data_IF_983946760120
#
_entry.id   IF_983946760120
#
_cell.length_a   1.000
_cell.length_b   1.000
_cell.length_c   1.000
_cell.angle_alpha   90.00
_cell.angle_beta   90.00
_cell.angle_gamma   90.00
#
_symmetry.space_group_name_H-M   'P 1'
#
loop_
_entity.id
_entity.type
_entity.pdbx_description
1 polymer ?
#
# COMPACT_ATOMS: atom_id res chain seq x y z
N UNK A 1 34.33 -2.94 21.84
CA UNK A 1 33.32 -2.21 22.06
C UNK A 1 31.78 -2.06 21.78
N UNK A 2 31.37 -3.08 22.95
CA UNK A 2 30.03 -3.47 22.28
C UNK A 2 29.24 -1.72 22.30
N UNK A 3 28.10 -1.67 21.22
CA UNK A 3 26.73 -0.51 21.12
C UNK A 3 25.81 -1.75 20.76
N UNK A 4 25.06 -2.23 21.96
CA UNK A 4 24.13 -2.82 21.65
C UNK A 4 23.09 -1.58 21.69
N UNK A 5 22.15 -1.71 20.54
CA UNK A 5 20.92 -0.79 20.00
C UNK A 5 19.66 -0.95 21.10
N UNK A 6 19.25 -0.25 21.77
CA UNK A 6 18.12 -0.71 22.39
C UNK A 6 16.86 -0.45 21.71
N UNK A 7 15.89 -1.57 21.52
CA UNK A 7 15.21 -1.76 21.21
C UNK A 7 14.47 -0.86 22.50
N UNK A 8 13.71 0.07 21.90
CA UNK A 8 12.21 1.02 22.76
C UNK A 8 11.21 0.00 21.92
N UNK A 9 10.52 -0.54 23.38
CA UNK A 9 9.20 -1.23 23.46
C UNK A 9 8.31 0.10 23.79
N UNK A 10 7.27 0.08 22.79
CA UNK A 10 6.75 1.12 22.97
C UNK A 10 5.01 0.28 23.66
N UNK A 11 4.72 0.53 24.81
CA UNK A 11 3.42 -0.24 25.70
C UNK A 11 2.51 0.49 24.69
N UNK A 12 1.50 -0.26 24.25
CA UNK A 12 -0.03 0.41 24.14
C UNK A 12 -0.89 0.35 25.10
N UNK A 13 -1.80 1.40 25.33
CA UNK A 13 -2.49 1.46 26.24
C UNK A 13 -3.77 0.56 26.64
N UNK A 14 -4.45 -0.36 27.56
CA UNK A 14 -5.02 -1.43 27.84
C UNK A 14 -6.47 -1.23 27.16
N UNK A 15 -6.91 -2.04 26.13
CA UNK A 15 -8.65 -2.24 25.76
C UNK A 15 -9.44 -2.38 26.92
N UNK A 16 -10.59 -1.65 27.02
CA UNK A 16 -11.61 -1.68 27.10
C UNK A 16 -12.40 -3.32 26.23
N UNK A 17 -12.89 -3.52 27.81
CA UNK A 17 -13.81 -5.01 27.18
C UNK A 17 -14.73 -5.35 26.18
N UNK A 18 -15.16 -6.02 25.43
CA UNK A 18 -15.93 -5.95 24.44
C UNK A 18 -17.51 -6.06 24.89
N UNK A 19 -18.49 -5.62 24.74
CA UNK A 19 -19.81 -5.52 25.65
C UNK A 19 -20.50 -6.45 25.31
N UNK A 20 -21.20 -7.41 26.52
CA UNK A 20 -21.80 -8.43 26.79
C UNK A 20 -23.03 -8.58 26.07
N UNK A 21 -23.07 -9.60 24.64
CA UNK A 21 -24.25 -10.32 24.51
C UNK A 21 -25.46 -10.29 25.16
N UNK A 22 -26.48 -9.37 25.31
CA UNK A 22 -27.42 -9.60 25.99
C UNK A 22 -28.89 -9.87 25.06
N UNK A 23 -29.22 -10.78 24.42
CA UNK A 23 -30.80 -10.51 24.39
C UNK A 23 -31.63 -10.45 24.65
N UNK A 24 -32.89 -9.80 24.38
CA UNK A 24 -34.38 -10.20 24.38
C UNK A 24 -35.43 -9.29 24.31
N UNK A 25 -35.97 -9.26 23.14
CA UNK A 25 -37.43 -8.70 22.76
C UNK A 25 -37.66 -7.08 22.40
N UNK A 26 -38.28 -7.04 21.85
CA UNK A 26 -39.73 -6.33 21.39
C UNK A 26 -39.74 -4.76 20.43
N UNK A 27 -40.50 -5.57 19.22
CA UNK A 27 -41.10 -4.43 17.95
C UNK A 27 -40.79 -3.92 17.38
N UNK A 28 -41.23 -3.30 16.44
CA UNK A 28 -40.43 -2.73 15.16
C UNK A 28 -40.69 -1.21 14.71
N UNK A 29 -39.36 -1.11 14.69
CA UNK A 29 -39.34 0.31 13.97
C UNK A 29 -38.01 0.73 13.41
N UNK A 30 -37.64 1.13 11.93
CA UNK A 30 -36.57 0.82 11.58
C UNK A 30 -35.74 1.74 11.85
N UNK A 31 -34.43 1.33 13.42
CA UNK A 31 -33.70 2.31 13.56
C UNK A 31 -32.82 2.67 12.46
N UNK A 32 -33.12 3.69 11.29
CA UNK A 32 -31.45 4.19 10.40
C UNK A 32 -30.35 3.69 11.54
N UNK A 33 -29.44 3.30 11.03
CA UNK A 33 -28.22 2.79 11.36
C UNK A 33 -27.52 4.05 10.52
N UNK A 34 -27.68 4.94 11.77
CA UNK A 34 -25.87 6.23 11.33
C UNK A 34 -24.65 5.57 11.19
N UNK A 35 -24.49 5.31 10.13
CA UNK A 35 -23.00 4.42 9.65
C UNK A 35 -22.02 5.72 10.27
N UNK A 36 -21.39 5.35 11.48
CA UNK A 36 -20.88 6.03 12.05
C UNK A 36 -19.38 5.86 10.98
N UNK A 37 -18.72 5.50 10.28
CA UNK A 37 -17.98 5.80 9.16
C UNK A 37 -18.01 6.16 7.85
N UNK A 38 -18.63 7.51 8.12
CA UNK A 38 -18.05 8.21 6.84
C UNK A 38 -17.01 8.21 6.23
N UNK A 39 -16.21 7.40 5.67
CA UNK A 39 -15.20 7.21 5.03
C UNK A 39 -14.62 8.03 4.26
N UNK A 40 -13.78 9.12 5.12
CA UNK A 40 -13.46 10.72 4.21
C UNK A 40 -12.72 10.08 2.91
N UNK A 41 -12.98 10.86 1.36
CA UNK A 41 -12.44 9.96 0.38
C UNK A 41 -11.57 10.73 0.27
N UNK A 42 -10.58 9.81 -0.48
CA UNK A 42 -8.69 10.19 -0.26
C UNK A 42 -8.61 12.14 -0.85
N UNK A 43 -9.60 12.35 -1.72
CA UNK A 43 -9.59 13.55 -1.78
C UNK A 43 -9.87 14.59 -0.88
N UNK A 44 -10.34 14.17 0.16
CA UNK A 44 -10.61 14.84 1.61
C UNK A 44 -9.42 15.29 2.36
N UNK A 45 -9.23 13.84 2.55
CA UNK A 45 -8.10 13.35 3.29
C UNK A 45 -6.20 14.65 3.13
N UNK A 46 -6.65 14.26 1.10
CA UNK A 46 -5.32 15.33 0.64
C UNK A 46 -5.41 16.66 0.96
N UNK A 47 -6.78 17.47 0.45
CA UNK A 47 -7.28 19.17 0.81
C UNK A 47 -6.58 19.00 2.36
N UNK A 48 -7.14 18.26 3.18
CA UNK A 48 -6.58 18.42 4.52
C UNK A 48 -5.05 18.32 4.95
N UNK A 49 -4.47 17.85 4.40
CA UNK A 49 -3.01 17.80 4.17
C UNK A 49 -2.50 18.98 3.61
N UNK A 50 -2.88 19.23 2.23
CA UNK A 50 -2.54 20.73 2.02
C UNK A 50 -2.57 21.57 2.62
N UNK A 51 -4.00 22.08 3.36
CA UNK A 51 -4.02 23.37 4.19
C UNK A 51 -3.07 22.78 4.91
N UNK A 52 -3.13 21.89 5.61
CA UNK A 52 -2.08 21.73 7.09
C UNK A 52 -0.41 22.17 6.67
N UNK A 53 -0.25 21.60 5.06
CA UNK A 53 1.23 22.33 4.78
C UNK A 53 1.65 23.54 4.56
N UNK A 54 0.02 24.28 3.80
CA UNK A 54 0.00 25.75 3.61
C UNK A 54 0.09 26.79 4.86
N UNK A 55 -0.27 26.16 6.16
CA UNK A 55 0.26 26.79 7.30
C UNK A 55 1.17 27.00 8.06
N UNK A 56 1.84 25.23 7.93
CA UNK A 56 3.15 25.21 7.89
C UNK A 56 4.44 26.25 6.89
N UNK A 57 4.14 26.59 5.81
CA UNK A 57 4.69 27.24 4.98
C UNK A 57 4.47 28.72 5.70
N UNK A 58 3.06 28.89 6.23
CA UNK A 58 3.01 30.68 6.52
C UNK A 58 3.64 30.84 8.11
N UNK A 59 3.68 29.81 8.84
CA UNK A 59 4.37 30.04 10.03
C UNK A 59 5.91 29.95 9.52
N UNK A 60 6.67 29.03 8.86
CA UNK A 60 8.28 28.97 8.75
C UNK A 60 8.33 31.09 8.33
N UNK A 61 7.56 31.51 7.06
CA UNK A 61 7.56 32.71 6.43
C UNK A 61 8.13 34.01 7.31
N UNK A 62 6.96 33.57 8.26
CA UNK A 62 6.46 34.83 9.83
C UNK A 62 7.50 34.55 10.46
N UNK A 63 8.41 33.47 10.65
CA UNK A 63 9.68 32.99 11.83
C UNK A 63 10.26 33.43 11.13
N UNK A 64 10.79 33.57 9.69
CA UNK A 64 12.02 33.95 9.01
C UNK A 64 11.71 35.29 9.04
N UNK A 65 10.88 36.36 8.70
CA UNK A 65 10.60 37.47 9.08
C UNK A 65 10.84 38.42 10.10
N UNK A 66 10.45 37.50 10.94
CA UNK A 66 11.19 38.12 12.75
C UNK A 66 11.99 37.81 12.50
N UNK A 67 13.21 36.51 12.31
CA UNK A 67 14.74 36.62 12.51
C UNK A 67 15.18 38.07 11.57
N UNK A 68 14.61 38.08 10.45
CA UNK A 68 15.49 39.79 10.14
C UNK A 68 15.17 41.16 10.69
N UNK A 69 14.17 41.05 11.16
CA UNK A 69 14.15 41.60 12.11
C UNK A 69 15.03 41.86 13.03
N UNK A 70 14.96 40.90 13.84
CA UNK A 70 16.07 40.89 15.09
C UNK A 70 17.38 40.66 14.73
N UNK A 71 17.93 40.21 13.59
CA UNK A 71 18.94 40.69 13.36
C UNK A 71 19.13 42.77 13.08
N UNK A 72 18.33 43.11 12.09
CA UNK A 72 18.62 44.38 11.66
C UNK A 72 18.74 45.40 13.01
N UNK A 73 18.25 44.81 14.84
CA UNK A 73 17.82 45.67 15.50
C UNK A 73 18.68 45.05 16.28
N UNK A 74 19.64 44.12 16.09
CA UNK A 74 20.80 43.60 16.58
C UNK A 74 22.42 44.58 16.14
N UNK A 75 22.46 44.82 14.95
CA UNK A 75 23.04 45.52 14.32
C UNK A 75 22.88 46.87 14.42
N UNK A 76 21.61 47.64 14.81
CA UNK A 76 21.68 48.82 15.14
C UNK A 76 22.34 49.02 16.70
N UNK A 77 21.41 47.89 17.04
CA UNK A 77 22.19 48.21 18.65
C UNK A 77 23.96 47.88 18.92
N UNK A 78 24.29 47.08 17.81
CA UNK A 78 26.24 46.60 18.09
C UNK A 78 26.91 48.87 17.51
N UNK A 79 26.11 49.22 16.66
CA UNK A 79 26.85 50.69 16.17
C UNK A 79 26.16 51.54 17.10
N UNK A 80 25.40 51.35 17.89
CA UNK A 80 25.29 52.65 19.25
C UNK A 80 26.31 52.04 20.32
N UNK A 81 26.27 50.72 20.34
CA UNK A 81 27.41 50.38 21.01
C UNK A 81 29.00 50.66 20.68
N UNK A 82 29.25 50.67 19.60
CA UNK A 82 30.18 51.21 19.62
C UNK A 82 30.77 53.03 19.29
N UNK A 83 29.85 53.27 19.61
CA UNK A 83 29.39 54.88 19.69
C UNK A 83 29.99 55.14 21.18
N UNK A 84 29.38 54.52 21.55
CA UNK A 84 29.37 54.67 23.44
C UNK A 84 30.95 54.20 24.01
N UNK A 85 31.53 53.35 23.04
CA UNK A 85 32.75 53.05 23.63
C UNK A 85 33.13 54.36 23.15
N UNK A 86 33.44 55.40 22.38
CA UNK A 86 34.37 56.23 21.54
C UNK A 86 34.10 57.26 22.70
N UNK A 87 33.47 57.42 23.08
CA UNK A 87 32.84 58.62 24.24
C UNK A 87 33.12 58.39 25.70
N UNK A 88 33.44 57.20 25.81
CA UNK A 88 33.50 57.10 27.24
C UNK A 88 34.28 55.78 27.90
N UNK A 89 35.98 56.36 28.26
CA UNK A 89 36.73 55.02 28.75
C UNK A 89 37.16 55.16 30.10
N UNK A 90 36.56 54.46 31.64
CA UNK A 90 36.45 52.52 31.03
C UNK A 90 35.64 52.51 32.21
N UNK A 91 34.18 53.15 32.47
CA UNK A 91 33.62 52.89 33.45
C UNK A 91 32.21 52.14 32.44
N UNK A 92 31.73 51.46 32.84
CA UNK A 92 30.43 49.99 32.53
C UNK A 92 29.48 50.77 33.35
N UNK A 93 28.86 51.78 32.08
CA UNK A 93 27.32 52.46 32.76
C UNK A 93 26.46 51.14 32.33
N UNK A 94 25.43 51.72 33.03
CA UNK A 94 24.07 50.62 33.27
C UNK A 94 23.94 50.31 31.61
N UNK A 95 23.61 51.33 31.07
CA UNK A 95 23.33 50.71 29.60
C UNK A 95 24.47 50.07 28.73
N UNK A 96 25.41 49.96 29.23
CA UNK A 96 26.44 49.06 28.48
C UNK A 96 26.32 47.98 28.92
N UNK A 97 25.96 47.63 30.19
CA UNK A 97 25.77 46.02 30.52
C UNK A 97 24.73 45.29 30.13
N UNK A 98 23.60 46.30 29.70
CA UNK A 98 22.30 45.99 29.17
C UNK A 98 22.70 45.42 28.22
N UNK A 99 23.36 46.23 27.30
CA UNK A 99 23.59 46.13 25.93
C UNK A 99 24.09 44.90 25.51
N UNK A 100 25.22 44.82 26.57
CA UNK A 100 25.87 42.95 26.61
C UNK A 100 25.30 42.25 27.11
N UNK A 101 24.61 42.07 27.73
CA UNK A 101 23.45 41.21 28.03
C UNK A 101 22.17 40.86 26.71
N UNK A 102 21.92 42.21 26.01
CA UNK A 102 21.26 41.83 24.85
C UNK A 102 21.67 41.21 23.62
N UNK A 103 22.88 41.37 23.50
CA UNK A 103 23.58 40.79 22.55
C UNK A 103 24.14 39.15 22.67
N UNK A 104 24.38 38.99 24.43
CA UNK A 104 24.30 37.78 24.51
C UNK A 104 23.15 36.75 24.07
N UNK A 105 22.29 36.96 24.68
CA UNK A 105 20.71 36.84 24.91
C UNK A 105 20.47 36.20 23.22
N UNK A 106 20.91 37.46 22.53
CA UNK A 106 20.45 37.31 20.63
C UNK A 106 21.17 36.28 20.33
N UNK A 107 22.71 36.21 20.61
CA UNK A 107 23.35 35.05 20.10
C UNK A 107 23.33 33.49 20.23
N UNK A 108 22.26 33.40 21.45
CA UNK A 108 22.33 32.73 22.47
C UNK A 108 20.70 32.00 21.38
N UNK A 109 20.11 32.69 20.67
CA UNK A 109 18.97 32.86 20.30
C UNK A 109 19.26 32.63 18.98
N UNK A 110 20.04 33.07 18.48
CA UNK A 110 20.43 32.71 16.68
C UNK A 110 21.41 31.26 17.00
N UNK A 111 22.00 31.03 17.89
CA UNK A 111 22.75 29.35 18.15
C UNK A 111 21.78 28.34 18.17
N UNK A 112 20.69 28.53 18.89
CA UNK A 112 19.35 27.59 19.30
C UNK A 112 18.44 27.28 17.53
N UNK A 113 18.33 28.99 16.74
CA UNK A 113 17.75 28.68 15.34
C UNK A 113 18.32 28.24 13.98
N UNK A 114 19.59 28.34 13.86
CA UNK A 114 20.67 27.47 13.70
C UNK A 114 20.63 25.89 13.37
N UNK A 115 20.34 25.55 14.51
CA UNK A 115 20.63 23.95 14.97
C UNK A 115 19.33 23.74 14.63
N UNK A 116 18.29 24.45 15.09
CA UNK A 116 16.65 23.90 14.62
C UNK A 116 16.55 23.93 13.28
N UNK A 117 17.48 24.78 12.44
CA UNK A 117 17.33 24.82 10.89
C UNK A 117 17.80 23.79 10.53
N UNK A 118 18.99 23.35 11.24
CA UNK A 118 19.94 22.00 10.45
C UNK A 118 19.03 21.08 10.57
N UNK A 119 18.82 20.61 12.00
CA UNK A 119 18.14 19.48 12.15
C UNK A 119 16.41 19.34 11.66
N UNK A 120 16.26 20.51 10.68
CA UNK A 120 14.28 20.39 10.09
C UNK A 120 15.05 20.19 8.61
N UNK A 121 16.20 20.46 8.25
CA UNK A 121 16.58 20.25 6.97
C UNK A 121 17.21 18.95 6.86
N UNK A 122 17.59 18.78 7.58
CA UNK A 122 18.01 16.80 8.00
C UNK A 122 16.94 16.06 7.59
N UNK A 123 16.07 16.31 8.62
CA UNK A 123 14.62 15.68 8.59
C UNK A 123 13.99 15.73 7.14
N UNK A 124 13.96 16.66 6.36
CA UNK A 124 13.07 17.16 5.02
C UNK A 124 13.95 16.41 3.90
N UNK A 125 15.16 16.19 4.28
CA UNK A 125 16.02 15.71 3.46
C UNK A 125 15.83 13.91 3.69
N UNK A 126 15.64 13.28 4.65
CA UNK A 126 15.32 11.98 5.05
C UNK A 126 14.34 11.69 4.54
N UNK A 127 13.63 12.59 4.78
CA UNK A 127 11.71 12.35 4.15
C UNK A 127 11.88 12.38 2.50
N UNK A 128 12.62 13.37 2.04
CA UNK A 128 12.82 13.38 0.17
C UNK A 128 13.35 12.10 -0.20
N UNK A 129 14.13 11.55 0.76
CA UNK A 129 15.17 10.54 0.19
C UNK A 129 14.21 9.11 0.27
N UNK A 130 13.25 8.80 1.11
CA UNK A 130 12.18 7.86 1.69
C UNK A 130 10.80 8.13 0.39
N UNK A 131 10.69 9.28 -0.11
CA UNK A 131 10.12 9.45 -0.89
C UNK A 131 10.06 8.95 -2.18
N UNK A 132 11.18 9.24 -2.55
CA UNK A 132 11.88 8.97 -3.82
C UNK A 132 11.86 7.20 -3.79
N UNK A 133 12.43 6.72 -2.68
CA UNK A 133 12.33 5.28 -2.58
C UNK A 133 11.52 4.53 -3.23
N UNK A 134 10.38 5.28 -2.22
CA UNK A 134 9.59 4.48 -2.29
C UNK A 134 8.34 4.78 -3.53
N UNK A 135 8.72 5.99 -4.36
CA UNK A 135 8.22 5.94 -5.96
C UNK A 135 9.01 5.14 -7.02
N UNK A 136 10.33 5.14 -6.63
CA UNK A 136 10.90 3.99 -7.21
C UNK A 136 10.55 2.48 -6.80
N UNK A 137 10.21 2.26 -6.13
CA UNK A 137 9.41 1.02 -5.56
C UNK A 137 8.22 0.51 -6.21
N UNK A 138 7.42 1.45 -6.04
CA UNK A 138 6.04 1.41 -6.55
C UNK A 138 6.21 1.47 -7.99
N UNK A 139 6.89 1.90 -9.06
CA UNK A 139 7.55 1.56 -10.42
C UNK A 139 7.62 0.63 -10.52
N UNK A 140 8.84 -0.20 -9.86
CA UNK A 140 9.32 -1.71 -10.39
C UNK A 140 7.72 -2.60 -9.95
N UNK A 141 7.29 -2.32 -8.92
CA UNK A 141 6.07 -3.04 -8.18
C UNK A 141 5.00 -3.20 -9.60
N UNK A 142 4.59 -1.69 -10.05
CA UNK A 142 3.71 -1.32 -10.87
C UNK A 142 4.14 -2.37 -12.76
N UNK A 143 5.41 -2.47 -12.97
CA UNK A 143 6.02 -3.25 -14.10
C UNK A 143 5.85 -4.73 -13.78
N UNK A 144 6.35 -4.99 -12.59
CA UNK A 144 6.35 -7.08 -12.19
C UNK A 144 4.91 -6.92 -12.44
N UNK A 145 3.61 -6.33 -11.75
CA UNK A 145 1.94 -6.75 -11.60
C UNK A 145 1.97 -6.47 -13.73
N UNK A 146 2.30 -6.28 -14.29
CA UNK A 146 1.90 -6.21 -15.46
C UNK A 146 2.63 -7.27 -16.11
N UNK A 147 3.45 -7.24 -15.51
CA UNK A 147 4.67 -8.99 -16.35
C UNK A 147 3.51 -10.05 -15.47
N UNK A 148 3.16 -10.34 -14.55
CA UNK A 148 2.36 -11.31 -14.25
C UNK A 148 1.31 -11.65 -14.74
N UNK A 149 0.60 -10.43 -14.83
CA UNK A 149 -0.95 -10.59 -15.67
C UNK A 149 -0.43 -10.46 -17.16
N UNK A 150 0.49 -10.42 -17.94
CA UNK A 150 0.70 -10.77 -18.88
C UNK A 150 1.06 -12.37 -18.73
N UNK A 151 1.56 -13.30 -18.09
CA UNK A 151 2.14 -14.53 -17.80
C UNK A 151 0.87 -15.55 -17.55
N UNK A 152 -0.01 -14.42 -16.94
CA UNK A 152 -0.99 -15.29 -16.13
C UNK A 152 -2.17 -15.25 -17.62
N UNK A 153 -2.37 -14.44 -18.41
CA UNK A 153 -2.97 -14.43 -19.58
C UNK A 153 -2.54 -15.42 -20.61
N UNK A 154 -0.94 -15.43 -21.44
CA UNK A 154 -0.45 -16.56 -21.92
C UNK A 154 -1.02 -17.84 -21.13
N UNK A 155 -0.50 -18.18 -19.62
CA UNK A 155 -1.29 -19.61 -19.09
C UNK A 155 -1.97 -19.98 -19.33
N UNK A 156 -3.17 -19.11 -19.41
CA UNK A 156 -4.58 -19.52 -19.88
C UNK A 156 -5.18 -19.64 -21.26
N UNK A 157 -4.14 -19.22 -22.30
CA UNK A 157 -4.36 -19.36 -23.73
C UNK A 157 -3.84 -20.95 -23.78
N UNK A 158 -2.54 -21.29 -23.10
CA UNK A 158 -2.08 -22.22 -23.25
C UNK A 158 -2.76 -23.37 -22.77
N UNK A 159 -3.56 -23.48 -21.38
CA UNK A 159 -4.76 -24.44 -20.59
C UNK A 159 -5.89 -24.78 -21.60
N UNK A 160 -6.42 -23.41 -22.02
CA UNK A 160 -7.45 -23.47 -23.27
C UNK A 160 -6.73 -24.60 -24.34
N UNK A 161 -5.64 -23.88 -24.99
CA UNK A 161 -5.39 -24.44 -26.32
C UNK A 161 -4.95 -26.53 -25.82
N UNK A 162 -4.58 -26.75 -25.11
CA UNK A 162 -4.45 -28.09 -24.25
C UNK A 162 -5.57 -29.09 -24.14
N UNK A 163 -6.84 -28.11 -23.25
CA UNK A 163 -8.53 -28.63 -23.04
C UNK A 163 -8.91 -29.10 -24.48
N UNK A 164 -9.05 -28.16 -25.12
CA UNK A 164 -9.45 -28.30 -27.01
C UNK A 164 -8.53 -29.45 -27.54
N UNK A 165 -7.41 -29.60 -27.60
CA UNK A 165 -6.84 -30.79 -28.25
C UNK A 165 -7.14 -32.04 -27.68
N UNK A 166 -7.09 -32.30 -26.10
CA UNK A 166 -8.20 -33.44 -25.08
C UNK A 166 -9.01 -33.49 -25.98
N UNK A 167 -10.31 -32.38 -25.59
CA UNK A 167 -11.50 -32.96 -26.62
C UNK A 167 -11.55 -33.50 -28.09
N UNK A 168 -10.71 -33.05 -28.40
CA UNK A 168 -10.63 -33.56 -30.15
C UNK A 168 -10.09 -35.05 -29.96
N UNK A 169 -9.27 -35.20 -29.31
CA UNK A 169 -8.97 -36.79 -29.17
C UNK A 169 -9.93 -37.60 -28.48
N UNK A 170 -10.73 -36.92 -27.39
CA UNK A 170 -12.14 -37.56 -27.20
C UNK A 170 -12.77 -37.97 -27.85
N UNK A 171 -13.46 -37.21 -28.42
CA UNK A 171 -14.38 -37.18 -29.28
C UNK A 171 -13.85 -38.06 -31.26
N UNK A 172 -12.67 -38.28 -31.34
CA UNK A 172 -11.53 -39.19 -32.02
C UNK A 172 -12.09 -40.63 -31.60
N UNK A 173 -11.66 -40.63 -30.18
CA UNK A 173 -12.41 -42.05 -29.78
C UNK A 173 -13.24 -42.75 -29.70
N UNK A 174 -14.54 -41.35 -29.52
CA UNK A 174 -16.33 -41.85 -29.41
C UNK A 174 -16.24 -42.41 -30.53
N UNK A 175 -16.07 -41.85 -32.06
CA UNK A 175 -16.27 -42.17 -33.37
C UNK A 175 -15.89 -43.77 -33.69
N UNK A 176 -14.18 -43.67 -33.30
CA UNK A 176 -14.30 -45.20 -32.92
C UNK A 176 -14.96 -46.30 -32.69
N UNK A 177 -15.17 -45.98 -31.40
CA UNK A 177 -16.13 -46.74 -30.63
C UNK A 177 -17.77 -46.75 -31.28
N UNK A 178 -17.65 -46.16 -31.45
CA UNK A 178 -19.33 -46.10 -32.31
C UNK A 178 -19.31 -47.14 -33.65
N UNK A 179 -17.77 -46.91 -34.56
CA UNK A 179 -17.79 -47.72 -35.37
C UNK A 179 -17.94 -49.27 -34.94
N UNK A 180 -16.94 -49.41 -34.37
CA UNK A 180 -16.84 -50.66 -33.49
C UNK A 180 -18.08 -51.32 -32.87
N UNK A 181 -19.11 -50.39 -32.48
CA UNK A 181 -20.05 -51.08 -32.36
C UNK A 181 -20.97 -51.20 -33.33
N UNK A 182 -21.22 -50.55 -33.78
CA UNK A 182 -22.17 -50.93 -35.26
C UNK A 182 -21.76 -52.09 -35.53
N UNK A 183 -20.38 -52.47 -35.93
CA UNK A 183 -19.49 -53.36 -36.70
C UNK A 183 -19.75 -55.04 -35.62
N UNK A 184 -19.84 -54.74 -34.85
CA UNK A 184 -20.07 -55.76 -33.49
C UNK A 184 -21.05 -56.12 -33.69
N UNK A 185 -22.92 -55.28 -33.45
CA UNK A 185 -24.29 -55.35 -33.86
C UNK A 185 -24.14 -56.23 -35.18
N UNK A 186 -23.62 -55.91 -36.19
CA UNK A 186 -23.74 -56.23 -37.67
C UNK A 186 -23.00 -57.99 -37.73
N UNK A 187 -21.54 -58.19 -36.78
CA UNK A 187 -21.28 -59.55 -36.30
C UNK A 187 -22.42 -60.75 -35.92
N UNK A 188 -22.96 -60.05 -34.68
CA UNK A 188 -23.80 -60.47 -34.05
C UNK A 188 -25.03 -60.56 -34.73
N UNK A 189 -25.46 -60.35 -35.81
CA UNK A 189 -26.70 -60.42 -36.78
C UNK A 189 -26.15 -61.86 -37.49
N UNK A 190 -24.95 -62.09 -38.16
CA UNK A 190 -24.46 -62.94 -38.86
C UNK A 190 -24.17 -64.10 -38.05
N UNK A 191 -24.26 -63.96 -36.72
CA UNK A 191 -23.85 -64.91 -35.59
C UNK A 191 -25.32 -65.29 -35.53
N UNK A 192 -26.29 -64.78 -35.44
CA UNK A 192 -27.65 -64.95 -35.25
C UNK A 192 -28.58 -66.05 -36.61
N UNK A 193 -27.72 -65.09 -37.85
CA UNK A 193 -28.06 -66.17 -39.10
C UNK A 193 -27.74 -67.36 -39.00
N UNK A 194 -26.54 -67.49 -38.59
CA UNK A 194 -25.71 -68.66 -38.67
C UNK A 194 -26.15 -69.89 -37.85
N UNK A 195 -26.85 -69.27 -36.74
CA UNK A 195 -27.11 -70.55 -35.50
C UNK A 195 -28.66 -70.55 -35.82
N UNK A 196 -29.28 -69.57 -36.57
CA UNK A 196 -30.39 -70.35 -37.41
C UNK A 196 -30.67 -71.31 -38.09
N UNK A 197 -29.29 -71.37 -39.34
CA UNK A 197 -29.04 -71.83 -40.69
C UNK A 197 -28.74 -73.30 -39.93
N UNK A 198 -27.72 -73.58 -38.73
CA UNK A 198 -27.30 -74.75 -38.30
C UNK A 198 -28.65 -75.11 -37.43
N UNK A 199 -29.62 -74.51 -36.62
CA UNK A 199 -30.95 -75.51 -35.90
C UNK A 199 -31.72 -76.03 -37.63
N UNK A 200 -31.82 -75.21 -38.34
CA UNK A 200 -32.87 -75.81 -39.42
C UNK A 200 -31.81 -77.43 -40.02
N UNK A 201 -30.34 -77.11 -40.16
CA UNK A 201 -30.05 -78.60 -40.96
C UNK A 201 -29.90 -79.74 -39.73
N UNK A 202 -29.92 -79.18 -38.80
CA UNK A 202 -30.70 -80.42 -37.35
C UNK A 202 -31.78 -80.51 -37.16
N UNK A 203 -32.82 -79.75 -37.63
CA UNK A 203 -34.00 -80.23 -37.97
C UNK A 203 -34.17 -81.70 -38.93
N UNK A 204 -33.43 -80.86 -40.41
CA UNK A 204 -33.20 -81.79 -41.36
C UNK A 204 -32.82 -83.21 -41.16
N UNK A 205 -32.02 -83.16 -40.13
CA UNK A 205 -30.75 -84.30 -40.13
C UNK A 205 -31.63 -85.25 -38.94
N UNK A 206 -32.60 -84.77 -38.10
CA UNK A 206 -33.24 -85.69 -37.32
C UNK A 206 -34.42 -86.00 -38.28
N UNK A 207 -35.15 -85.40 -39.69
CA UNK A 207 -36.22 -86.03 -40.30
C UNK A 207 -35.76 -87.13 -41.00
N UNK A 208 -34.34 -86.85 -40.98
CA UNK A 208 -33.77 -88.50 -42.13
C UNK A 208 -33.76 -89.61 -41.19
N UNK A 209 -32.94 -89.46 -40.01
CA UNK A 209 -33.17 -90.59 -39.37
C UNK A 209 -33.96 -91.10 -38.61
#
# INVERSE_FOLDING_TARGET
MNRELALVDIELPPGSPPPSTRTVSGAPGTLQVQHPFEKKTDEQILEAEYQKLKQEQQYYEITLVAQKMAIEDLNKKFEELKILKKENPPKQTAKRRDLYATIQRHKTDIEKCHLFNYETQRGLKAYHDSCNRLERDFKEYRVRAKQLEAEFEQLKVDFYEELTEEQIQLEEKDNIIEGLVESNGELARKVKDKEAFIEKLREKLENLS
#
